data_IF_439518834741
#
_entry.id   IF_439518834741
#
_cell.length_a   1.000
_cell.length_b   1.000
_cell.length_c   1.000
_cell.angle_alpha   90.00
_cell.angle_beta   90.00
_cell.angle_gamma   90.00
#
_symmetry.space_group_name_H-M   'P 1'
#
loop_
_entity.id
_entity.type
_entity.pdbx_description
1 polymer ?
#
# COMPACT_ATOMS: atom_id res chain seq x y z
N UNK A 1 -15.58 -5.60 -16.92
CA UNK A 1 -14.78 -4.77 -15.80
C UNK A 1 -14.58 -3.18 -16.78
N UNK A 2 -14.62 -2.14 -16.02
CA UNK A 2 -14.09 -1.17 -16.47
C UNK A 2 -12.72 -1.24 -16.22
N UNK A 3 -11.06 -0.48 -17.38
CA UNK A 3 -9.91 -0.42 -16.54
C UNK A 3 -9.86 0.57 -15.67
N UNK A 4 -9.66 0.50 -14.45
CA UNK A 4 -9.56 0.77 -13.33
C UNK A 4 -10.31 0.11 -11.93
N UNK A 5 -11.36 -0.85 -12.32
CA UNK A 5 -12.09 -1.15 -11.12
C UNK A 5 -10.90 -2.20 -10.12
N UNK A 6 -10.86 -2.27 -9.69
CA UNK A 6 -9.96 -2.93 -7.95
C UNK A 6 -11.46 -3.27 -7.67
N UNK A 7 -10.80 -5.13 -7.57
CA UNK A 7 -12.16 -6.01 -6.88
C UNK A 7 -11.01 -5.96 -5.82
N UNK A 8 -11.02 -5.00 -4.49
CA UNK A 8 -10.82 -5.24 -3.43
C UNK A 8 -11.77 -6.33 -2.32
N UNK A 9 -10.95 -7.08 -1.58
CA UNK A 9 -11.28 -8.20 -0.66
C UNK A 9 -10.79 -8.42 0.30
N UNK A 10 -11.41 -8.51 1.42
CA UNK A 10 -10.65 -8.96 2.95
C UNK A 10 -10.67 -10.85 3.10
N UNK A 11 -9.95 -11.17 4.00
CA UNK A 11 -10.00 -12.70 4.33
C UNK A 11 -11.18 -13.41 4.46
N UNK A 12 -12.00 -12.87 4.72
CA UNK A 12 -13.42 -13.59 4.86
C UNK A 12 -14.30 -13.63 3.30
N UNK A 13 -14.05 -13.18 2.37
CA UNK A 13 -14.13 -12.73 0.75
C UNK A 13 -15.32 -11.73 0.69
N UNK A 14 -15.25 -10.92 1.90
CA UNK A 14 -16.39 -9.25 1.53
C UNK A 14 -15.26 -8.46 0.98
N UNK A 15 -16.11 -7.97 -0.19
CA UNK A 15 -15.79 -6.73 -0.68
C UNK A 15 -15.18 -5.40 -0.24
N UNK A 16 -14.44 -4.57 -0.59
CA UNK A 16 -14.82 -3.41 0.10
C UNK A 16 -14.45 -2.64 -0.73
N UNK A 17 -14.62 -1.40 -0.91
CA UNK A 17 -15.03 -0.59 -1.84
C UNK A 17 -13.88 0.63 -1.56
N UNK A 18 -13.09 1.00 -2.61
CA UNK A 18 -12.17 2.14 -2.45
C UNK A 18 -13.16 3.36 -3.02
N UNK A 19 -12.93 4.81 -1.82
CA UNK A 19 -13.65 5.50 -1.56
C UNK A 19 -12.73 6.50 -2.95
N UNK A 20 -11.13 6.80 -2.92
CA UNK A 20 -10.27 7.43 -4.17
C UNK A 20 -9.10 6.74 -3.90
N UNK A 21 -8.52 7.15 -5.36
CA UNK A 21 -7.41 6.77 -5.97
C UNK A 21 -6.58 8.24 -6.08
N UNK A 22 -5.58 7.91 -5.20
CA UNK A 22 -4.96 9.28 -5.45
C UNK A 22 -3.11 8.41 -5.18
N UNK A 23 -2.54 9.63 -4.70
CA UNK A 23 -0.75 9.68 -4.55
C UNK A 23 -0.77 9.86 -3.36
N UNK A 24 0.20 9.67 -2.54
CA UNK A 24 0.76 10.17 -0.91
C UNK A 24 2.02 9.80 -0.56
N UNK A 25 2.53 10.23 0.52
CA UNK A 25 3.92 10.03 1.15
C UNK A 25 3.68 9.44 2.22
N UNK A 26 4.08 8.93 2.40
CA UNK A 26 4.54 8.05 3.78
C UNK A 26 6.56 8.51 4.27
N UNK A 27 6.03 9.15 5.53
CA UNK A 27 7.26 9.17 6.02
C UNK A 27 7.60 8.34 7.43
N UNK A 28 8.68 7.62 7.14
CA UNK A 28 9.70 6.27 7.74
C UNK A 28 9.84 7.21 9.04
N UNK A 29 9.44 6.05 10.03
CA UNK A 29 10.26 6.54 11.44
C UNK A 29 12.04 7.08 11.23
N UNK A 30 12.56 6.77 10.75
CA UNK A 30 14.34 6.99 10.16
C UNK A 30 13.75 8.22 9.43
N UNK A 31 12.90 9.12 8.81
CA UNK A 31 12.73 10.07 8.34
C UNK A 31 13.13 10.10 6.89
N UNK A 32 12.84 8.62 6.44
CA UNK A 32 13.33 8.70 4.93
C UNK A 32 11.46 8.85 4.01
N UNK A 33 11.46 9.59 3.30
CA UNK A 33 10.10 10.20 2.59
C UNK A 33 9.80 8.94 1.40
N UNK A 34 8.88 7.98 1.45
CA UNK A 34 8.41 7.23 0.05
C UNK A 34 7.14 7.62 -0.34
N UNK A 35 7.20 7.93 -1.29
CA UNK A 35 5.96 8.51 -2.54
C UNK A 35 5.41 6.97 -2.99
N UNK A 36 4.17 7.41 -2.83
CA UNK A 36 3.18 6.29 -2.88
C UNK A 36 2.19 6.34 -4.21
N UNK A 37 2.00 5.84 -5.48
CA UNK A 37 1.32 5.91 -6.59
C UNK A 37 0.46 5.27 -6.44
N UNK A 38 -1.06 5.76 -6.93
CA UNK A 38 -2.14 5.20 -7.17
C UNK A 38 -2.63 3.88 -5.62
N UNK A 39 -2.66 4.80 -4.74
CA UNK A 39 -3.05 4.36 -3.51
C UNK A 39 -4.81 4.49 -3.53
N UNK A 40 -5.00 3.68 -2.88
CA UNK A 40 -6.74 3.43 -2.91
C UNK A 40 -7.56 3.96 -1.12
N UNK A 41 -7.98 4.56 -1.16
CA UNK A 41 -8.79 4.95 0.39
C UNK A 41 -9.94 4.22 0.62
N UNK A 42 -9.80 3.27 1.91
CA UNK A 42 -10.71 2.42 1.72
C UNK A 42 -10.96 2.52 3.27
N UNK A 43 -12.10 3.57 3.51
CA UNK A 43 -12.44 3.83 5.07
C UNK A 43 -12.33 2.57 5.96
N UNK A 44 -12.90 1.21 5.06
CA UNK A 44 -13.18 -0.02 6.35
C UNK A 44 -12.18 -0.55 6.58
N UNK A 45 -10.71 0.17 5.98
CA UNK A 45 -9.36 -0.42 6.71
C UNK A 45 -9.13 0.10 7.36
N UNK A 46 -8.74 -0.46 9.13
CA UNK A 46 -8.42 0.48 9.98
C UNK A 46 -6.42 0.45 10.15
N UNK A 47 -5.82 -0.54 8.84
CA UNK A 47 -4.29 -0.09 8.94
C UNK A 47 -3.89 -0.07 6.98
N UNK A 48 -2.54 0.71 7.26
CA UNK A 48 -2.55 1.00 6.00
C UNK A 48 -1.91 -0.47 5.56
N UNK A 49 -2.22 -0.66 4.33
CA UNK A 49 -1.09 -1.82 3.45
C UNK A 49 -0.37 -1.23 2.45
N UNK A 50 0.89 -1.66 2.63
CA UNK A 50 1.78 -1.25 1.51
C UNK A 50 2.11 -2.41 0.47
N UNK A 51 2.37 -2.69 -0.24
CA UNK A 51 2.47 -3.81 -1.65
C UNK A 51 4.57 -3.36 -1.71
N UNK A 52 4.78 -4.95 -0.95
CA UNK A 52 6.67 -4.78 -0.74
C UNK A 52 6.83 -5.14 -2.91
N UNK A 53 5.88 -5.68 -3.16
CA UNK A 53 6.63 -5.91 -4.76
C UNK A 53 6.51 -4.11 -5.72
N UNK A 54 6.02 -3.99 -5.00
CA UNK A 54 5.19 -2.35 -5.65
C UNK A 54 6.28 -1.49 -5.51
N UNK A 55 7.03 -1.13 -4.65
CA UNK A 55 8.10 -0.82 -3.86
C UNK A 55 9.35 -0.75 -4.50
N UNK A 56 9.69 -2.01 -4.97
CA UNK A 56 10.72 -2.83 -5.54
C UNK A 56 10.61 -2.59 -6.92
N UNK A 57 9.00 -2.75 -7.66
CA UNK A 57 9.52 -1.93 -9.03
C UNK A 57 9.58 -0.30 -8.52
N UNK A 58 9.55 0.34 -7.86
CA UNK A 58 9.73 1.79 -8.12
C UNK A 58 11.11 2.06 -7.29
N UNK A 59 12.26 1.27 -6.99
CA UNK A 59 13.22 1.11 -6.97
C UNK A 59 14.08 1.02 -5.12
N UNK A 60 12.55 0.53 -4.54
CA UNK A 60 13.38 0.96 -3.26
C UNK A 60 13.76 -0.72 -2.74
N UNK A 61 15.31 -1.08 -2.42
CA UNK A 61 15.36 -2.35 -1.70
C UNK A 61 14.78 -2.63 0.03
N UNK A 62 14.75 -3.50 0.34
CA UNK A 62 14.46 -4.04 1.80
C UNK A 62 14.78 -5.37 2.03
N UNK A 63 15.24 -4.96 3.36
CA UNK A 63 16.08 -6.01 3.80
C UNK A 63 15.35 -6.73 5.05
N UNK A 64 14.78 -7.95 5.35
CA UNK A 64 13.64 -8.50 6.48
C UNK A 64 14.99 -9.34 6.93
N UNK A 65 14.96 -8.54 8.29
CA UNK A 65 15.63 -9.52 9.32
C UNK A 65 15.06 -9.08 11.07
N UNK A 66 14.93 -10.40 12.00
CA UNK A 66 14.34 -10.59 12.89
C UNK A 66 12.93 -9.94 12.55
N UNK A 67 11.85 -10.09 12.09
CA UNK A 67 11.02 -9.60 11.61
C UNK A 67 10.65 -8.69 11.47
N UNK A 68 11.65 -7.32 11.15
CA UNK A 68 12.12 -6.19 11.36
C UNK A 68 11.86 -5.64 9.74
N UNK A 69 10.97 -4.95 9.08
CA UNK A 69 11.30 -4.53 7.72
C UNK A 69 12.21 -3.23 7.91
N UNK A 70 13.37 -3.09 7.03
CA UNK A 70 14.21 -1.96 6.88
C UNK A 70 13.97 -1.51 5.31
N UNK A 71 14.01 -0.32 4.88
CA UNK A 71 14.08 0.13 3.10
C UNK A 71 14.94 1.03 3.55
#
# INVERSE_FOLDING_TARGET
>A
MSKGEVDLRVGNGARVVALEIGDCEVTLPSGLVIGLNKCYYVPSICRNIISVSYLERDGYNFIIENDVMTI
#
